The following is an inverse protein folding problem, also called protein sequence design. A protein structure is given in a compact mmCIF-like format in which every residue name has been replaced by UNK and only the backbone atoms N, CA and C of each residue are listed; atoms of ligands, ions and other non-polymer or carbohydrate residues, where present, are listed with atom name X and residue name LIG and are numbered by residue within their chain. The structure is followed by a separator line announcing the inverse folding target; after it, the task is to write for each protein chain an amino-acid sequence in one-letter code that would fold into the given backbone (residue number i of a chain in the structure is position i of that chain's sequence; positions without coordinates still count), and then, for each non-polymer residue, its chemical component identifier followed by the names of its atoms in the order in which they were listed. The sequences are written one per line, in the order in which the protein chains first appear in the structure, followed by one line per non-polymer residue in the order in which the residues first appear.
data_IF_730294793816
#
_entry.id   IF_730294793816
#
_cell.length_a   1.000
_cell.length_b   1.000
_cell.length_c   1.000
_cell.angle_alpha   90.00
_cell.angle_beta   90.00
_cell.angle_gamma   90.00
#
_symmetry.space_group_name_H-M   'P 1'
#
loop_
_entity.id
_entity.type
_entity.pdbx_description
1 polymer ?
#
# COMPACT_ATOMS: atom_id res chain seq x y z
N UNK A 1 -3.79 -26.12 24.07
CA UNK A 1 -3.79 -24.24 23.83
C UNK A 1 -2.99 -24.81 22.40
N UNK A 2 -1.85 -25.62 22.64
CA UNK A 2 -0.73 -26.25 21.70
C UNK A 2 -1.46 -26.99 20.10
N UNK A 3 -2.40 -27.66 20.63
CA UNK A 3 -3.26 -28.44 19.74
C UNK A 3 -4.47 -27.49 18.98
N UNK A 4 -4.67 -26.53 19.30
CA UNK A 4 -5.16 -25.50 18.74
C UNK A 4 -5.14 -24.24 17.83
N UNK A 5 -3.49 -23.77 18.09
CA UNK A 5 -2.91 -22.62 17.45
C UNK A 5 -2.00 -23.42 17.37
N UNK A 6 -1.48 -24.26 16.06
CA UNK A 6 -0.27 -24.70 15.67
C UNK A 6 0.79 -23.40 15.78
N UNK A 7 2.18 -23.76 16.23
CA UNK A 7 3.34 -22.74 16.38
C UNK A 7 3.60 -22.39 14.98
N UNK A 8 3.65 -23.44 13.87
CA UNK A 8 4.25 -22.62 12.84
C UNK A 8 2.84 -21.92 12.18
N UNK A 9 1.74 -22.23 11.96
CA UNK A 9 0.58 -20.91 11.92
C UNK A 9 0.57 -19.59 12.30
N UNK A 10 0.96 -19.77 14.21
CA UNK A 10 1.25 -18.25 14.18
C UNK A 10 2.48 -17.82 13.98
N UNK A 11 3.59 -18.32 13.60
CA UNK A 11 4.93 -17.88 13.02
C UNK A 11 4.53 -17.51 11.52
N UNK A 12 4.01 -18.17 10.63
CA UNK A 12 3.39 -17.62 9.36
C UNK A 12 2.27 -16.25 9.49
N UNK A 13 1.39 -16.40 10.20
CA UNK A 13 0.85 -14.95 10.82
C UNK A 13 1.57 -14.22 11.07
N UNK A 14 2.78 -14.05 12.18
CA UNK A 14 3.82 -13.03 12.86
C UNK A 14 4.46 -12.48 11.75
N UNK A 15 4.87 -13.10 10.44
CA UNK A 15 5.38 -12.89 9.10
C UNK A 15 4.96 -11.61 8.16
N UNK A 16 3.52 -11.91 8.16
CA UNK A 16 2.62 -10.69 7.67
C UNK A 16 2.13 -9.86 8.29
N UNK A 17 2.70 -9.08 10.06
CA UNK A 17 2.37 -8.09 10.78
C UNK A 17 2.46 -7.19 9.74
N UNK A 18 3.73 -7.20 9.36
CA UNK A 18 4.86 -6.23 8.43
C UNK A 18 3.74 -5.35 7.33
N UNK A 19 2.99 -6.08 7.06
CA UNK A 19 1.74 -5.29 6.10
C UNK A 19 1.63 -4.07 6.69
N UNK A 20 0.73 -4.11 7.72
CA UNK A 20 0.31 -3.11 8.12
C UNK A 20 1.64 -1.90 7.90
N UNK A 21 2.23 -1.76 8.31
CA UNK A 21 3.99 -1.33 8.00
C UNK A 21 4.42 -0.47 6.83
N UNK A 22 3.69 -1.70 5.71
CA UNK A 22 3.47 -1.05 3.92
C UNK A 22 2.38 -0.49 4.24
N UNK A 23 1.06 -0.78 4.49
CA UNK A 23 0.28 0.31 4.17
C UNK A 23 0.56 1.77 5.19
N UNK A 24 0.57 1.99 6.48
CA UNK A 24 1.43 3.37 6.54
C UNK A 24 2.33 3.96 5.51
N UNK A 25 3.16 3.36 5.05
CA UNK A 25 4.36 3.95 4.00
C UNK A 25 3.54 4.32 2.72
N UNK A 26 2.51 3.66 2.31
CA UNK A 26 1.62 3.97 1.27
C UNK A 26 0.55 5.43 1.71
N UNK A 27 0.07 5.11 2.72
CA UNK A 27 -0.56 6.44 3.03
C UNK A 27 0.29 7.43 3.33
N UNK A 28 1.47 7.39 3.78
CA UNK A 28 2.59 8.74 3.91
C UNK A 28 3.39 9.54 2.92
N UNK A 29 4.13 8.14 2.18
CA UNK A 29 4.65 8.75 1.25
C UNK A 29 4.28 8.44 -0.01
N UNK A 30 3.19 7.87 -0.32
CA UNK A 30 2.83 7.85 -2.03
C UNK A 30 1.39 8.61 -2.01
N UNK A 31 0.52 8.71 -1.20
CA UNK A 31 -0.56 9.25 -1.06
C UNK A 31 -0.38 10.99 -0.29
N UNK A 32 0.61 10.99 0.35
CA UNK A 32 0.66 12.65 0.87
C UNK A 32 2.38 13.06 0.58
N UNK A 33 2.71 12.26 -0.30
CA UNK A 33 4.25 12.20 -0.89
C UNK A 33 5.34 12.73 0.18
N UNK A 34 5.37 12.23 1.00
CA UNK A 34 6.05 12.41 2.42
C UNK A 34 6.36 13.99 2.66
N UNK A 35 5.34 14.55 2.74
CA UNK A 35 5.12 15.75 3.07
C UNK A 35 4.85 15.42 4.57
N UNK A 36 5.63 16.25 5.39
CA UNK A 36 5.48 16.06 6.76
C UNK A 36 4.58 17.18 7.58
N UNK A 37 3.76 17.57 7.08
CA UNK A 37 2.59 18.37 7.42
C UNK A 37 1.33 18.52 6.56
N UNK A 38 0.43 18.26 6.95
CA UNK A 38 -1.06 18.49 6.30
C UNK A 38 -1.19 19.97 6.34
N UNK A 39 -2.20 20.64 4.90
CA UNK A 39 -2.11 21.79 4.08
C UNK A 39 -2.56 22.80 4.87
N UNK A 40 -4.00 22.39 5.46
CA UNK A 40 -4.76 23.16 5.83
C UNK A 40 -3.75 23.34 7.98
N UNK A 41 -4.77 24.78 8.33
CA UNK A 41 -3.84 25.27 9.80
C UNK A 41 -5.11 25.34 10.79
N UNK A 42 -6.52 24.65 10.67
CA UNK A 42 -7.56 24.71 11.11
C UNK A 42 -7.86 23.20 11.83
N UNK A 43 -7.96 22.89 12.77
CA UNK A 43 -8.24 21.78 13.23
C UNK A 43 -9.29 21.20 12.60
N UNK A 44 -10.49 21.70 12.51
CA UNK A 44 -11.53 21.03 11.20
C UNK A 44 -11.59 20.57 10.04
N UNK A 45 -10.69 21.12 9.60
CA UNK A 45 -9.90 21.11 8.35
C UNK A 45 -8.87 20.12 8.06
N UNK A 46 -8.04 19.83 8.88
CA UNK A 46 -7.09 19.03 9.27
C UNK A 46 -7.56 17.51 9.41
N UNK A 47 -9.22 17.77 9.90
CA UNK A 47 -9.48 16.23 10.21
C UNK A 47 -10.13 15.60 8.86
N UNK A 48 -10.68 16.19 8.63
CA UNK A 48 -11.44 16.75 6.95
C UNK A 48 -10.24 15.69 6.00
N UNK A 49 -9.09 16.13 5.51
CA UNK A 49 -7.71 16.17 5.27
C UNK A 49 -7.44 14.87 5.50
N UNK A 50 -7.52 14.46 6.57
CA UNK A 50 -7.32 12.66 7.30
C UNK A 50 -8.57 11.78 6.60
N UNK A 51 -9.31 12.32 6.87
CA UNK A 51 -10.65 11.99 6.56
C UNK A 51 -10.66 11.53 4.66
N UNK A 52 -10.22 12.35 4.24
CA UNK A 52 -10.28 12.76 3.05
C UNK A 52 -9.07 11.41 2.55
N UNK A 53 -7.79 11.11 3.01
CA UNK A 53 -6.55 10.48 2.98
C UNK A 53 -6.80 8.80 2.92
N UNK A 54 -7.87 8.65 4.14
CA UNK A 54 -8.25 7.53 4.31
C UNK A 54 -9.13 6.98 3.44
N UNK A 55 -10.26 7.84 2.98
CA UNK A 55 -11.12 7.29 2.04
C UNK A 55 -10.56 7.27 0.63
N UNK A 56 -9.61 7.80 -0.25
CA UNK A 56 -8.58 7.70 -1.13
C UNK A 56 -7.86 6.40 -0.89
N UNK A 57 -6.93 6.09 -0.05
CA UNK A 57 -6.80 5.31 0.71
C UNK A 57 -7.44 3.62 0.20
N UNK A 58 -8.63 3.48 0.70
CA UNK A 58 -9.46 2.55 1.01
C UNK A 58 -10.08 2.49 -0.03
N UNK A 59 -10.43 3.32 -1.15
CA UNK A 59 -11.05 2.69 -2.46
C UNK A 59 -10.17 2.36 -3.10
N UNK A 60 -8.59 2.93 -3.49
CA UNK A 60 -7.20 2.43 -4.28
C UNK A 60 -7.39 0.87 -3.52
N UNK A 61 -7.41 0.83 -2.27
CA UNK A 61 -7.52 -1.26 -2.02
C UNK A 61 -8.63 -1.54 -2.39
N UNK A 62 -9.75 -0.95 -2.28
CA UNK A 62 -11.26 -1.69 -2.82
C UNK A 62 -10.92 -2.39 -4.06
N UNK A 63 -10.55 -1.22 -5.02
CA UNK A 63 -9.85 -1.71 -6.41
C UNK A 63 -9.19 -2.72 -6.69
N UNK A 64 -7.77 -2.46 -5.86
CA UNK A 64 -7.26 -3.48 -6.03
C UNK A 64 -7.31 -5.45 -5.54
N UNK A 65 -8.56 -4.87 -4.33
CA UNK A 65 -9.29 -6.00 -4.40
C UNK A 65 -10.32 -6.77 -5.45
N UNK A 66 -10.91 -6.29 -5.86
CA UNK A 66 -11.48 -6.64 -7.53
C UNK A 66 -10.61 -6.69 -8.24
N UNK A 67 -9.49 -6.15 -8.36
CA UNK A 67 -8.46 -6.77 -9.38
C UNK A 67 -7.97 -8.16 -9.20
N UNK A 68 -7.72 -8.34 -7.84
CA UNK A 68 -7.17 -9.79 -7.24
C UNK A 68 -8.21 -10.70 -8.04
N UNK A 69 -9.05 -10.26 -8.00
CA UNK A 69 -10.46 -11.55 -7.80
C UNK A 69 -10.67 -12.26 -9.39
N UNK A 70 -9.88 -10.95 -10.20
CA UNK A 70 -9.63 -11.61 -11.82
C UNK A 70 -8.31 -12.76 -11.76
N UNK A 71 -7.52 -12.49 -11.03
CA UNK A 71 -6.04 -12.90 -11.42
C UNK A 71 -6.17 -14.19 -10.36
N UNK A 72 -6.01 -15.63 -10.66
CA UNK A 72 -6.06 -16.78 -9.77
C UNK A 72 -4.37 -16.93 -8.79
N UNK A 73 -5.22 -17.16 -7.71
CA UNK A 73 -3.64 -17.30 -6.70
C UNK A 73 -2.87 -15.56 -6.81
N UNK A 74 -3.55 -14.63 -6.56
CA UNK A 74 -2.99 -13.30 -6.21
C UNK A 74 -3.77 -12.67 -5.57
N UNK A 75 -3.06 -12.33 -4.22
CA UNK A 75 -3.47 -11.72 -3.40
C UNK A 75 -3.87 -9.97 -3.71
N UNK A 76 -4.17 -9.23 -3.27
CA UNK A 76 -4.38 -7.41 -3.00
C UNK A 76 -2.94 -6.82 -2.84
N UNK A 77 -2.42 -7.53 -1.53
CA UNK A 77 -0.94 -6.87 -1.41
C UNK A 77 -0.15 -7.32 -2.49
N UNK A 78 -0.22 -8.25 -3.22
CA UNK A 78 0.78 -8.75 -4.30
C UNK A 78 0.78 -7.94 -5.43
N UNK A 79 -0.66 -6.72 -5.24
CA UNK A 79 -0.61 -5.64 -6.48
C UNK A 79 0.26 -4.87 -5.87
N UNK A 80 0.51 -3.63 -7.17
CA UNK A 80 1.61 -2.53 -6.99
C UNK A 80 0.49 -1.44 -6.28
N UNK A 81 0.41 -1.04 -4.97
CA UNK A 81 -0.41 0.36 -5.01
C UNK A 81 0.35 1.73 -5.46
N UNK A 82 1.34 1.68 -5.73
CA UNK A 82 1.57 2.86 -6.06
C UNK A 82 1.65 3.10 -7.61
N UNK A 83 1.50 2.01 -8.61
CA UNK A 83 0.57 1.73 -10.18
C UNK A 83 -0.51 2.14 -10.22
N UNK A 84 -1.38 1.36 -9.35
CA UNK A 84 -3.25 1.14 -8.82
C UNK A 84 -3.29 2.63 -8.88
N UNK A 85 -2.58 3.08 -7.36
CA UNK A 85 -2.90 4.56 -7.00
C UNK A 85 -2.59 5.89 -8.44
N UNK A 86 -1.03 6.27 -9.61
CA UNK A 86 -1.49 6.49 -10.51
C UNK A 86 -2.38 6.42 -11.63
N UNK A 87 -3.11 4.87 -11.49
CA UNK A 87 -3.87 4.72 -12.87
C UNK A 87 -5.00 5.26 -12.21
N UNK A 88 -5.83 5.42 -11.16
CA UNK A 88 -6.71 5.93 -10.49
C UNK A 88 -6.78 7.24 -10.30
N UNK A 89 -5.61 8.21 -10.09
CA UNK A 89 -5.72 9.59 -10.17
C UNK A 89 -5.51 9.90 -11.72
N UNK A 90 -5.14 9.35 -12.76
CA UNK A 90 -4.85 9.69 -14.16
C UNK A 90 -6.51 9.96 -14.32
N UNK A 91 -6.64 8.62 -14.00
CA UNK A 91 -8.42 8.46 -14.44
C UNK A 91 -9.93 9.46 -13.85
N UNK A 92 -9.01 10.06 -12.63
CA UNK A 92 -9.96 11.19 -12.33
C UNK A 92 -9.48 12.36 -12.87
N UNK A 93 -8.17 12.82 -13.13
CA UNK A 93 -7.77 13.99 -13.66
C UNK A 93 -7.60 14.15 -15.25
N UNK A 94 -7.78 13.27 -15.83
CA UNK A 94 -8.06 13.10 -17.38
C UNK A 94 -9.32 12.70 -17.78
N UNK A 95 -9.54 11.25 -17.22
CA UNK A 95 -10.44 10.75 -17.78
C UNK A 95 -11.99 11.10 -17.57
N UNK A 96 -12.58 11.61 -16.38
CA UNK A 96 -13.55 11.89 -16.09
C UNK A 96 -13.94 13.41 -16.69
N UNK A 97 -13.28 14.34 -16.51
CA UNK A 97 -13.15 15.39 -17.18
C UNK A 97 -13.80 15.58 -18.72
N UNK A 98 -13.38 14.58 -19.65
CA UNK A 98 -13.87 14.53 -20.90
C UNK A 98 -14.68 13.60 -21.54
N UNK A 99 -14.92 12.47 -19.93
CA UNK A 99 -16.10 11.72 -20.15
C UNK A 99 -17.52 11.89 -19.66
N UNK A 100 -18.54 11.87 -20.20
CA UNK A 100 -19.92 11.59 -19.50
C UNK A 100 -19.92 10.56 -18.05
N UNK A 101 -20.03 10.67 -17.30
CA UNK A 101 -20.66 9.78 -15.51
C UNK A 101 -20.72 8.13 -16.27
N UNK A 102 -21.08 8.21 -17.28
CA UNK A 102 -21.67 6.64 -17.97
C UNK A 102 -20.73 5.91 -18.41
N UNK A 103 -19.28 6.27 -18.81
CA UNK A 103 -18.13 6.12 -18.90
C UNK A 103 -17.38 5.54 -18.21
N UNK A 104 -17.55 5.81 -16.48
CA UNK A 104 -16.73 5.33 -15.29
C UNK A 104 -16.83 3.81 -14.88
N UNK A 105 -18.20 2.80 -15.11
CA UNK A 105 -17.78 1.56 -14.65
C UNK A 105 -17.25 0.82 -15.96
N UNK A 106 -17.01 1.36 -17.54
CA UNK A 106 -15.91 0.78 -18.49
C UNK A 106 -14.78 0.89 -17.96
N UNK A 107 -14.16 2.10 -17.83
CA UNK A 107 -13.03 2.78 -17.25
C UNK A 107 -12.79 1.37 -16.43
N UNK A 108 -13.80 1.49 -15.53
CA UNK A 108 -13.04 0.24 -14.32
C UNK A 108 -13.09 -1.00 -14.13
N UNK A 109 -13.96 -1.12 -15.58
CA UNK A 109 -13.99 -2.75 -16.40
C UNK A 109 -12.36 -2.92 -16.58
N UNK A 110 -11.92 -2.00 -17.60
CA UNK A 110 -10.59 -2.15 -18.18
C UNK A 110 -9.18 -1.96 -17.42
N UNK A 111 -9.47 -1.06 -16.22
CA UNK A 111 -8.42 -1.21 -14.77
C UNK A 111 -8.30 -2.75 -14.53
N UNK A 112 -9.42 -3.33 -14.28
CA UNK A 112 -9.73 -4.55 -13.57
C UNK A 112 -9.04 -5.80 -14.45
N UNK A 113 -9.52 -5.78 -16.18
CA UNK A 113 -8.98 -6.41 -16.95
C UNK A 113 -7.67 -6.35 -17.04
N UNK A 114 -6.89 -5.36 -17.25
CA UNK A 114 -5.21 -5.34 -17.19
C UNK A 114 -4.84 -5.39 -15.55
N UNK A 115 -5.16 -5.97 -14.70
CA UNK A 115 -4.85 -6.38 -13.31
C UNK A 115 -3.33 -6.94 -13.62
N UNK A 116 -3.04 -7.79 -14.34
CA UNK A 116 -1.96 -8.49 -14.25
C UNK A 116 -0.71 -7.22 -14.65
N UNK A 117 -0.49 -6.31 -15.27
CA UNK A 117 0.38 -5.31 -15.23
C UNK A 117 0.59 -4.43 -14.16
N UNK A 118 -0.39 -4.92 -13.26
CA UNK A 118 -0.35 -4.27 -11.59
C UNK A 118 0.61 -5.31 -10.88
N UNK A 119 0.18 -6.45 -10.92
CA UNK A 119 0.97 -7.36 -10.29
C UNK A 119 3.19 -7.11 -9.96
N UNK A 120 2.95 -7.49 -8.38
CA UNK A 120 4.70 -7.48 -7.91
C UNK A 120 5.36 -8.48 -8.54
N UNK A 121 6.51 -8.20 -8.47
CA UNK A 121 7.72 -9.44 -8.64
C UNK A 121 7.26 -10.22 -7.43
N UNK A 122 7.75 -11.55 -7.11
CA UNK A 122 7.70 -12.59 -6.33
C UNK A 122 8.82 -11.59 -4.38
N UNK A 123 7.88 -11.54 -3.61
CA UNK A 123 8.54 -11.41 -2.34
C UNK A 123 9.97 -12.09 -2.35
N UNK A 124 10.64 -11.25 -2.29
CA UNK A 124 12.38 -12.36 -2.14
C UNK A 124 12.45 -12.63 -0.56
N UNK A 125 12.53 -14.30 -0.44
CA UNK A 125 12.07 -15.10 0.99
C UNK A 125 13.63 -14.69 1.70
N UNK A 126 14.50 -14.87 1.09
CA UNK A 126 16.06 -14.96 1.59
C UNK A 126 16.66 -14.08 2.33
N UNK A 127 15.30 -12.36 2.26
CA UNK A 127 15.83 -11.04 2.83
C UNK A 127 15.77 -11.56 4.24
N UNK A 128 16.78 -11.78 5.27
CA UNK A 128 16.44 -12.03 6.77
C UNK A 128 17.07 -10.69 7.44
N UNK A 129 17.04 -10.15 7.81
CA UNK A 129 17.38 -9.40 8.87
C UNK A 129 17.60 -9.85 10.35
N UNK A 130 18.37 -10.68 10.78
CA UNK A 130 18.75 -11.05 12.04
C UNK A 130 18.38 -10.12 13.17
N UNK A 131 17.63 -9.68 14.34
CA UNK A 131 17.57 -8.86 15.34
C UNK A 131 19.19 -9.08 16.04
N UNK A 132 19.92 -8.26 15.58
CA UNK A 132 20.86 -8.16 16.06
C UNK A 132 22.19 -7.07 16.48
N UNK A 133 21.90 -6.57 17.38
CA UNK A 133 22.99 -5.56 17.74
C UNK A 133 23.77 -5.26 16.60
N UNK A 134 23.54 -4.13 15.87
CA UNK A 134 24.57 -3.64 15.43
C UNK A 134 25.74 -3.20 15.90
N UNK A 135 27.21 -3.12 15.66
CA UNK A 135 28.17 -2.59 16.19
C UNK A 135 27.94 -0.76 16.40
N UNK A 136 27.57 0.12 17.60
CA UNK A 136 27.56 1.18 18.11
C UNK A 136 28.76 1.68 17.75
N UNK A 137 28.29 2.92 16.82
CA UNK A 137 29.50 3.83 15.73
C UNK A 137 30.02 4.08 17.49
N UNK A 138 31.77 4.08 17.37
CA UNK A 138 32.16 4.49 18.34
C UNK A 138 32.39 5.81 17.87
N UNK A 139 32.77 6.41 19.36
CA UNK A 139 32.30 7.82 19.77
C UNK A 139 33.32 8.42 19.34
N UNK A 140 34.44 7.89 19.69
CA UNK A 140 36.07 8.59 18.82
C UNK A 140 36.61 7.94 17.77
N UNK A 141 37.79 9.10 17.70
CA UNK A 141 38.30 8.34 15.82
C UNK A 141 38.81 7.37 16.23
N UNK A 142 39.07 6.41 15.16
CA UNK A 142 39.94 5.28 15.41
C UNK A 142 41.67 5.87 15.36
N UNK A 143 42.16 5.76 16.44
CA UNK A 143 43.93 5.80 16.32
C UNK A 143 44.34 5.04 15.71
N UNK A 144 45.00 5.83 14.83
CA UNK A 144 45.84 5.08 13.80
C UNK A 144 47.25 4.42 14.79
#
# INVERSE_FOLDING_TARGET
DTQRYVGDEIVDLYSQRWEIELGYREMKQQLLQNEFTLRSKKPELIRQELWGMLLCYNLIRYQMVRMSKVLPGIYPNELSFTLCAHAIINMFTFGFTLSHAHHIPKELSNLTEQAEFYVLPFRREERSYPRQIKRKSSKYAYKK
#
